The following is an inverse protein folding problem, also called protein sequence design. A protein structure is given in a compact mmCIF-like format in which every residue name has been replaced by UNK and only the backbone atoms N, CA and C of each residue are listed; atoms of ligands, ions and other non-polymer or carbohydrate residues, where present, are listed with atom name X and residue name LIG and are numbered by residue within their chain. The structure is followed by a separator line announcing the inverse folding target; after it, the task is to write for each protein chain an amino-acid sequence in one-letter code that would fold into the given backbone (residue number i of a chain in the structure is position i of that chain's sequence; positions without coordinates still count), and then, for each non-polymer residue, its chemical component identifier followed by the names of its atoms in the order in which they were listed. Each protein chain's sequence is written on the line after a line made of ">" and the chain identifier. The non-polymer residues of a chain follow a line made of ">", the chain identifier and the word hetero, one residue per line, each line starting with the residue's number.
data_IF_663978720921
#
_entry.id   IF_663978720921
#
_cell.length_a   1.000
_cell.length_b   1.000
_cell.length_c   1.000
_cell.angle_alpha   90.00
_cell.angle_beta   90.00
_cell.angle_gamma   90.00
#
_symmetry.space_group_name_H-M   'P 1'
#
loop_
_entity.id
_entity.type
_entity.pdbx_description
1 polymer ?
#
# COMPACT_ATOMS: atom_id res chain seq x y z
N UNK A 1 20.17 10.06 11.48
CA UNK A 1 19.42 8.84 12.15
C UNK A 1 19.68 7.52 11.85
N UNK A 2 20.16 6.68 12.47
CA UNK A 2 20.20 5.22 12.26
C UNK A 2 19.17 4.39 12.01
N UNK A 3 19.49 3.08 11.35
CA UNK A 3 18.05 2.75 11.04
C UNK A 3 17.26 1.81 12.43
N UNK A 4 17.88 1.39 13.52
CA UNK A 4 17.64 1.26 14.90
C UNK A 4 16.63 2.27 15.25
N UNK A 5 17.09 3.54 15.17
CA UNK A 5 16.85 4.14 15.90
C UNK A 5 14.76 4.96 14.87
N UNK A 6 15.03 4.77 13.43
CA UNK A 6 14.12 4.97 12.90
C UNK A 6 13.24 3.50 12.66
N UNK A 7 13.00 2.43 12.89
CA UNK A 7 12.28 1.22 13.35
C UNK A 7 12.13 1.04 14.57
N UNK A 8 12.54 1.37 15.89
CA UNK A 8 11.92 1.77 16.65
C UNK A 8 10.87 2.88 16.94
N UNK A 9 11.32 3.75 16.49
CA UNK A 9 10.22 5.31 16.17
C UNK A 9 8.81 4.37 15.80
N UNK A 10 8.89 3.75 14.31
CA UNK A 10 7.93 3.46 13.61
C UNK A 10 6.80 2.14 14.46
N UNK A 11 7.85 1.21 15.34
CA UNK A 11 7.38 0.57 16.12
C UNK A 11 6.18 0.95 17.17
N UNK A 12 6.78 2.10 17.87
CA UNK A 12 6.02 2.59 18.58
C UNK A 12 4.82 3.55 18.40
N UNK A 13 5.16 4.21 17.32
CA UNK A 13 3.88 4.58 16.69
C UNK A 13 2.81 3.61 16.01
N UNK A 14 3.38 2.10 15.28
CA UNK A 14 2.01 1.14 15.18
C UNK A 14 1.86 1.10 16.79
N UNK A 15 2.30 0.81 17.44
CA UNK A 15 1.68 0.11 18.55
C UNK A 15 0.95 1.02 19.21
N UNK A 16 0.86 2.41 19.14
CA UNK A 16 0.08 3.55 19.66
C UNK A 16 -1.65 3.73 18.73
N UNK A 17 -1.12 3.32 17.39
CA UNK A 17 -2.30 2.92 16.34
C UNK A 17 -2.90 1.53 16.30
N UNK A 18 -2.28 0.63 16.83
CA UNK A 18 -2.73 -0.81 16.63
C UNK A 18 -4.24 -0.76 17.72
N UNK A 19 -3.63 0.46 19.41
CA UNK A 19 -5.02 0.20 20.17
C UNK A 19 -6.19 1.30 19.38
N UNK A 20 -6.09 1.60 18.75
CA UNK A 20 -7.47 2.59 18.16
C UNK A 20 -8.03 1.61 16.72
N UNK A 21 -7.38 0.49 16.29
CA UNK A 21 -7.57 -0.20 15.34
C UNK A 21 -8.14 -1.34 16.11
N UNK A 22 -8.10 -1.85 17.43
CA UNK A 22 -8.70 -3.29 18.14
C UNK A 22 -10.00 -2.61 18.11
N UNK A 23 -10.53 -1.45 18.70
CA UNK A 23 -11.58 -1.11 19.57
C UNK A 23 -12.46 -0.65 18.16
N UNK A 24 -11.66 -0.49 16.87
CA UNK A 24 -12.77 -0.14 16.04
C UNK A 24 -13.82 -0.86 15.47
N UNK A 25 -15.14 -0.68 15.03
CA UNK A 25 -16.06 -1.48 14.79
C UNK A 25 -15.73 -2.32 12.77
N UNK A 26 -15.94 -3.32 12.78
CA UNK A 26 -16.11 -4.20 10.75
C UNK A 26 -16.53 -2.93 10.14
N UNK A 27 -17.58 -1.77 10.72
CA UNK A 27 -18.25 -1.20 9.28
C UNK A 27 -16.89 0.34 9.52
N UNK A 28 -16.12 0.90 10.61
CA UNK A 28 -15.23 2.06 10.29
C UNK A 28 -14.15 0.98 9.58
N UNK A 29 -13.78 0.05 9.57
CA UNK A 29 -12.61 -1.03 9.08
C UNK A 29 -12.82 -1.04 7.45
N UNK A 30 -14.12 -1.19 7.60
CA UNK A 30 -15.02 -1.52 6.02
C UNK A 30 -14.79 -0.21 5.10
N UNK A 31 -15.28 1.25 6.12
CA UNK A 31 -14.89 2.21 5.65
C UNK A 31 -13.84 2.50 5.71
N UNK A 32 -12.89 2.26 6.36
CA UNK A 32 -11.33 3.09 5.98
C UNK A 32 -11.13 2.11 4.44
N UNK A 33 -11.09 0.78 4.59
CA UNK A 33 -10.83 0.05 3.64
C UNK A 33 -10.97 0.44 1.86
N UNK A 34 -12.77 0.95 1.92
CA UNK A 34 -13.26 1.68 1.01
C UNK A 34 -12.33 2.81 0.48
N UNK A 35 -12.50 3.95 1.50
CA UNK A 35 -11.89 4.79 1.41
C UNK A 35 -10.29 4.74 0.94
N UNK A 36 -9.08 4.10 1.38
CA UNK A 36 -8.16 3.50 0.60
C UNK A 36 -8.13 3.14 -0.70
N UNK A 37 -9.23 2.37 -1.23
CA UNK A 37 -9.19 1.59 -2.50
C UNK A 37 -9.85 2.92 -3.56
N UNK A 38 -10.55 4.35 -2.82
CA UNK A 38 -11.24 5.35 -3.86
C UNK A 38 -9.71 6.11 -4.35
N UNK A 39 -8.74 6.27 -2.87
CA UNK A 39 -8.28 6.77 -3.17
C UNK A 39 -6.72 6.47 -3.97
N UNK A 40 -6.17 5.04 -3.67
CA UNK A 40 -5.28 4.38 -5.07
C UNK A 40 -5.60 4.74 -6.17
N UNK A 41 -7.38 4.01 -6.59
CA UNK A 41 -7.88 4.72 -7.35
C UNK A 41 -7.15 6.08 -8.51
N UNK A 42 -8.30 6.73 -7.45
CA UNK A 42 -7.69 8.94 -7.63
C UNK A 42 -6.87 8.93 -7.96
N UNK A 43 -5.46 8.62 -7.06
CA UNK A 43 -4.30 8.71 -7.28
C UNK A 43 -3.15 7.92 -8.18
N UNK A 44 -4.17 7.04 -9.33
CA UNK A 44 -3.57 5.83 -10.37
C UNK A 44 -2.40 6.82 -11.05
N UNK A 45 -2.86 7.92 -11.43
CA UNK A 45 -1.64 8.62 -12.36
C UNK A 45 -0.27 8.61 -11.46
N UNK A 46 -0.67 9.27 -10.32
CA UNK A 46 0.69 9.45 -9.93
C UNK A 46 1.69 8.73 -8.87
N UNK A 47 0.79 7.36 -8.63
CA UNK A 47 1.44 6.00 -8.36
C UNK A 47 2.26 5.12 -9.72
N UNK A 48 1.64 5.35 -11.01
CA UNK A 48 2.62 4.80 -12.03
C UNK A 48 3.71 5.75 -12.35
N UNK A 49 3.52 7.13 -11.86
CA UNK A 49 4.60 8.40 -11.97
C UNK A 49 6.02 7.45 -11.49
N UNK A 50 5.22 7.53 -10.21
CA UNK A 50 6.24 6.92 -9.31
C UNK A 50 7.11 5.56 -9.46
N UNK A 51 6.39 4.33 -9.62
CA UNK A 51 6.38 3.16 -9.99
C UNK A 51 7.64 2.86 -11.27
N UNK A 52 7.40 4.63 -12.48
CA UNK A 52 8.65 4.41 -13.45
C UNK A 52 9.76 4.68 -12.94
N UNK A 53 10.02 5.94 -12.06
CA UNK A 53 10.97 6.33 -11.32
C UNK A 53 11.98 5.01 -10.85
N UNK A 54 11.30 4.46 -9.99
CA UNK A 54 11.64 3.05 -9.68
C UNK A 54 12.38 2.27 -10.53
N UNK A 55 10.96 1.80 -11.33
CA UNK A 55 11.60 0.43 -12.72
C UNK A 55 13.20 1.49 -13.25
N UNK A 56 12.88 2.65 -13.59
CA UNK A 56 13.93 2.75 -14.65
C UNK A 56 15.35 3.38 -13.61
N UNK A 57 15.11 3.45 -12.25
CA UNK A 57 16.89 3.21 -11.19
C UNK A 57 16.95 2.14 -11.66
N UNK A 58 16.13 0.64 -11.42
CA UNK A 58 16.11 -0.86 -11.02
C UNK A 58 16.90 -1.12 -12.25
N UNK A 59 16.43 -0.15 -13.49
CA UNK A 59 17.14 -1.24 -14.64
C UNK A 59 18.43 -0.71 -14.71
N UNK A 60 18.46 0.97 -14.24
CA UNK A 60 19.88 1.76 -14.14
C UNK A 60 21.18 0.58 -13.50
N UNK A 61 20.66 0.27 -12.21
CA UNK A 61 21.26 -0.26 -11.40
C UNK A 61 21.46 -2.02 -11.50
N UNK A 62 20.81 -2.57 -12.92
CA UNK A 62 21.44 -3.81 -12.90
C UNK A 62 19.95 -4.43 -12.38
N UNK A 63 18.85 -4.54 -11.78
CA UNK A 63 18.24 -5.34 -11.63
C UNK A 63 17.61 -6.02 -12.32
N UNK A 64 17.63 -7.46 -12.24
CA UNK A 64 17.03 -8.29 -12.90
C UNK A 64 15.52 -8.85 -13.08
N UNK A 65 15.28 -9.25 -14.80
CA UNK A 65 13.86 -9.24 -15.48
C UNK A 65 12.76 -9.40 -15.01
N UNK A 66 13.00 -10.62 -13.68
CA UNK A 66 12.04 -11.02 -12.97
C UNK A 66 11.65 -10.21 -11.93
N UNK A 67 12.57 -9.54 -11.14
CA UNK A 67 11.94 -8.95 -10.43
C UNK A 67 11.52 -7.09 -10.85
N UNK A 68 12.20 -6.64 -11.91
CA UNK A 68 11.34 -5.43 -12.67
C UNK A 68 10.03 -5.78 -12.96
N UNK A 69 9.44 -7.00 -13.06
CA UNK A 69 8.26 -7.47 -13.66
C UNK A 69 7.08 -7.33 -12.31
N UNK A 70 7.93 -7.97 -11.13
CA UNK A 70 7.24 -7.81 -9.66
C UNK A 70 6.87 -6.18 -9.79
N UNK A 71 8.11 -5.73 -9.29
CA UNK A 71 7.96 -4.34 -9.24
C UNK A 71 7.03 -3.30 -10.17
N UNK A 72 7.17 -3.80 -11.06
CA UNK A 72 6.37 -2.68 -12.70
C UNK A 72 4.52 -2.97 -11.90
N UNK A 73 3.82 -1.46 -11.81
CA UNK A 73 2.87 -1.71 -11.94
C UNK A 73 2.23 -1.23 -13.52
N UNK A 74 0.64 -1.33 -13.77
CA UNK A 74 0.35 -0.90 -14.75
C UNK A 74 -1.15 -0.65 -14.26
N UNK A 75 -1.54 0.18 -14.72
CA UNK A 75 -3.16 0.82 -14.51
C UNK A 75 -4.05 -0.38 -14.18
N UNK A 76 -4.09 -1.52 -14.98
CA UNK A 76 -4.92 -3.00 -14.41
C UNK A 76 -4.29 -3.36 -12.90
N UNK A 77 -2.80 -3.43 -12.74
CA UNK A 77 -2.92 -4.02 -11.37
C UNK A 77 -3.00 -2.80 -10.36
N UNK A 78 -2.88 -1.14 -10.63
CA UNK A 78 -3.58 -0.44 -9.27
C UNK A 78 -4.54 -0.94 -9.46
N UNK A 79 -5.77 -1.09 -10.77
CA UNK A 79 -7.26 -1.33 -9.74
C UNK A 79 -7.36 -2.90 -9.29
N UNK A 80 -6.49 -3.90 -9.52
CA UNK A 80 -6.47 -4.58 -9.04
C UNK A 80 -6.48 -4.18 -7.80
N UNK A 81 -5.06 -3.35 -7.52
CA UNK A 81 -4.95 -3.82 -5.51
C UNK A 81 -6.23 -2.99 -4.86
N UNK A 82 -6.80 -1.79 -5.66
CA UNK A 82 -8.14 -1.01 -5.09
C UNK A 82 -8.88 -1.97 -5.22
N UNK A 83 -9.24 -3.37 -6.06
CA UNK A 83 -10.22 -3.95 -5.88
C UNK A 83 -10.06 -5.26 -5.03
N UNK A 84 -8.97 -5.34 -4.36
CA UNK A 84 -8.47 -6.48 -3.50
C UNK A 84 -8.60 -5.68 -1.84
N UNK A 85 -8.12 -4.41 -1.98
CA UNK A 85 -9.23 -3.87 -1.12
C UNK A 85 -10.29 -3.85 -0.87
N UNK A 86 -11.51 -3.37 -1.52
CA UNK A 86 -13.13 -3.58 -1.54
C UNK A 86 -13.55 -5.09 -1.08
N UNK A 87 -12.83 -5.91 -1.73
CA UNK A 87 -13.00 -7.65 -1.37
C UNK A 87 -12.77 -7.85 0.26
N UNK A 88 -11.75 -7.37 0.64
CA UNK A 88 -11.47 -7.40 2.00
C UNK A 88 -12.61 -6.49 2.91
N UNK A 89 -13.19 -5.48 2.56
CA UNK A 89 -13.82 -4.70 2.72
C UNK A 89 -15.57 -5.39 3.01
N UNK A 90 -15.60 -6.40 2.35
CA UNK A 90 -17.22 -7.07 2.01
C UNK A 90 -17.04 -7.94 3.02
N UNK A 91 -16.20 -8.43 3.61
CA UNK A 91 -16.21 -9.89 4.44
C UNK A 91 -17.18 -9.03 5.84
N UNK A 92 -17.01 -10.31 6.75
CA UNK A 92 -18.36 -9.79 7.65
C UNK A 92 -17.94 -9.13 8.54
N UNK A 93 -16.45 -9.34 8.64
CA UNK A 93 -15.82 -8.55 10.18
C UNK A 93 -14.37 -8.47 9.60
N UNK A 94 -13.93 -7.29 8.57
CA UNK A 94 -12.92 -7.03 8.15
C UNK A 94 -11.82 -6.31 8.86
#
# INVERSE_FOLDING_TARGET
>A
MSATTTVAALAELARAAARTLTVATGAERAAALNDIADEIESRSAEILAANKVDIDRGIAEGMHPQLQDRLLLTAERVKGIASGARQVAALEDP
#
